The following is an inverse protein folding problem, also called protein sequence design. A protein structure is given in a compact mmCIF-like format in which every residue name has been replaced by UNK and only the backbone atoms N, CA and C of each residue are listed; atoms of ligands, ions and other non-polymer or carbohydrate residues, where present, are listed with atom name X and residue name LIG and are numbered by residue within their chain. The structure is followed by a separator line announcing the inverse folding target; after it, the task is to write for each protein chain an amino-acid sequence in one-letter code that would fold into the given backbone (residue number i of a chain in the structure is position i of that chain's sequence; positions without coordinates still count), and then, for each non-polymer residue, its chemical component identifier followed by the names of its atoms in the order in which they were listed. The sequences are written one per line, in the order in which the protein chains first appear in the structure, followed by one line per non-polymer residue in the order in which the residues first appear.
data_IF_629928798963
#
_entry.id   IF_629928798963
#
_cell.length_a   1.000
_cell.length_b   1.000
_cell.length_c   1.000
_cell.angle_alpha   90.00
_cell.angle_beta   90.00
_cell.angle_gamma   90.00
#
_symmetry.space_group_name_H-M   'P 1'
#
loop_
_entity.id
_entity.type
_entity.pdbx_description
1 polymer ?
#
# COMPACT_ATOMS: atom_id res chain seq x y z
N UNK A 1 -12.89 14.30 33.74
CA UNK A 1 -11.53 14.22 33.75
C UNK A 1 -11.30 14.03 32.34
N UNK A 2 -10.91 15.20 31.99
CA UNK A 2 -10.39 15.35 30.52
C UNK A 2 -8.64 15.17 30.17
N UNK A 3 -8.26 14.29 29.54
CA UNK A 3 -7.41 14.18 29.04
C UNK A 3 -6.60 14.76 27.61
N UNK A 4 -6.13 15.68 27.44
CA UNK A 4 -5.65 16.64 26.40
C UNK A 4 -4.99 15.83 25.35
N UNK A 5 -5.32 16.45 23.85
CA UNK A 5 -4.48 16.17 22.73
C UNK A 5 -3.25 16.97 23.13
N UNK A 6 -2.33 15.70 22.59
CA UNK A 6 -0.69 16.75 22.32
C UNK A 6 -0.20 15.85 20.82
N UNK A 7 0.25 16.63 20.39
CA UNK A 7 0.66 16.90 18.62
C UNK A 7 1.18 17.71 18.50
N UNK A 8 2.68 17.56 18.43
CA UNK A 8 3.77 18.19 18.32
C UNK A 8 3.71 18.55 17.16
N UNK A 9 3.95 20.25 16.41
CA UNK A 9 3.87 21.02 15.74
C UNK A 9 5.37 20.81 15.60
N UNK A 10 5.99 20.84 14.25
CA UNK A 10 7.24 21.34 13.45
C UNK A 10 7.36 21.67 12.58
N UNK A 11 7.60 23.35 12.57
CA UNK A 11 7.98 24.10 11.74
C UNK A 11 8.65 24.33 11.83
N UNK A 12 10.41 24.50 10.81
CA UNK A 12 11.46 25.31 10.73
C UNK A 12 11.07 25.16 8.88
N UNK A 13 11.68 26.68 8.65
CA UNK A 13 11.78 28.03 7.19
C UNK A 13 13.15 27.23 7.28
N UNK A 14 13.45 27.81 5.98
CA UNK A 14 14.60 28.58 5.58
C UNK A 14 14.54 28.32 3.69
N UNK A 15 13.95 29.60 3.05
CA UNK A 15 14.78 30.76 2.29
C UNK A 15 15.36 30.38 1.13
N UNK A 16 15.32 30.62 0.10
CA UNK A 16 15.95 31.43 -1.02
C UNK A 16 14.85 32.22 -2.05
N UNK A 17 15.19 33.55 -1.78
CA UNK A 17 14.50 34.55 -2.92
C UNK A 17 15.35 34.99 -4.36
N UNK A 18 15.07 34.44 -5.19
CA UNK A 18 16.00 35.55 -6.76
C UNK A 18 14.61 36.22 -7.54
N UNK A 19 14.60 37.82 -7.09
CA UNK A 19 14.14 38.39 -8.05
C UNK A 19 14.67 38.64 -9.50
N UNK A 20 13.70 38.36 -10.57
CA UNK A 20 13.92 39.36 -11.53
C UNK A 20 12.73 40.49 -12.66
N UNK A 21 13.35 41.57 -12.53
CA UNK A 21 12.47 42.55 -13.00
C UNK A 21 12.96 42.56 -14.44
N UNK A 22 12.43 43.09 -15.94
CA UNK A 22 12.64 43.10 -16.75
C UNK A 22 11.50 43.69 -18.08
N UNK A 23 11.07 44.96 -18.41
CA UNK A 23 10.10 45.11 -19.49
C UNK A 23 11.12 45.12 -20.65
N UNK A 24 10.23 45.04 -22.03
CA UNK A 24 10.20 45.67 -23.43
C UNK A 24 9.81 44.92 -24.33
N UNK A 25 8.69 45.87 -24.80
CA UNK A 25 8.10 45.55 -26.28
C UNK A 25 8.70 45.60 -27.34
N UNK A 26 8.56 44.69 -28.56
CA UNK A 26 8.66 44.75 -30.16
C UNK A 26 7.87 44.45 -31.19
N UNK A 27 8.07 45.44 -32.36
CA UNK A 27 6.66 45.15 -33.13
C UNK A 27 6.22 43.91 -33.99
N UNK A 28 5.00 44.17 -34.66
CA UNK A 28 4.79 42.99 -35.45
C UNK A 28 4.98 42.97 -36.68
N UNK A 29 5.69 41.95 -37.28
CA UNK A 29 5.74 41.28 -39.29
C UNK A 29 5.11 40.28 -39.57
N UNK A 30 4.69 40.06 -40.77
CA UNK A 30 3.74 39.70 -40.97
C UNK A 30 3.40 37.93 -41.26
N UNK A 31 2.18 38.04 -41.57
CA UNK A 31 1.47 36.60 -42.17
C UNK A 31 2.10 36.01 -43.43
N UNK A 32 2.86 34.91 -43.70
CA UNK A 32 3.01 34.38 -44.95
C UNK A 32 2.61 32.46 -44.36
N UNK A 33 1.50 32.62 -45.43
CA UNK A 33 1.08 31.57 -45.67
C UNK A 33 1.32 30.50 -46.50
N UNK A 34 2.05 29.29 -46.59
CA UNK A 34 2.21 27.99 -46.91
C UNK A 34 1.81 26.88 -46.31
N UNK A 35 1.25 25.80 -47.52
CA UNK A 35 0.75 24.93 -47.72
C UNK A 35 0.48 23.82 -46.79
N UNK A 36 -0.83 23.59 -46.50
CA UNK A 36 -1.03 22.56 -45.37
C UNK A 36 -1.16 21.12 -46.25
N UNK A 37 -0.46 20.14 -46.00
CA UNK A 37 -0.65 19.06 -46.43
C UNK A 37 -1.15 17.89 -45.41
N UNK A 38 -2.18 17.12 -46.00
CA UNK A 38 -2.54 16.24 -45.30
C UNK A 38 -1.88 15.63 -44.56
N UNK A 39 -2.29 15.22 -43.10
CA UNK A 39 -1.53 14.47 -42.44
C UNK A 39 -1.90 12.81 -42.94
N UNK A 40 -1.54 11.62 -43.26
CA UNK A 40 -1.47 10.71 -43.65
C UNK A 40 -1.96 9.85 -42.00
N UNK A 41 -3.02 9.56 -42.13
CA UNK A 41 -3.07 8.32 -40.81
C UNK A 41 -2.47 7.39 -40.25
N UNK A 42 -1.58 7.88 -39.34
CA UNK A 42 -1.14 7.15 -38.22
C UNK A 42 -2.11 6.50 -37.75
N UNK A 43 -2.13 4.93 -37.79
CA UNK A 43 -2.75 4.10 -37.11
C UNK A 43 -2.12 4.37 -35.74
N UNK A 44 -2.76 4.21 -34.72
CA UNK A 44 -2.40 4.58 -33.22
C UNK A 44 -3.05 4.22 -32.39
N UNK A 45 -3.56 3.04 -33.12
CA UNK A 45 -4.09 2.02 -32.35
C UNK A 45 -3.79 0.62 -32.15
N UNK A 46 -2.98 0.51 -31.49
CA UNK A 46 -3.10 -0.85 -30.70
C UNK A 46 -1.79 -1.10 -29.40
N UNK A 47 -1.02 -0.37 -29.53
CA UNK A 47 0.52 -0.51 -28.83
C UNK A 47 0.00 0.07 -27.21
N UNK A 48 -0.94 0.76 -26.87
CA UNK A 48 -1.09 1.73 -25.44
C UNK A 48 -2.07 0.48 -24.87
N UNK A 49 -3.16 -0.28 -25.57
CA UNK A 49 -3.97 -1.12 -24.95
C UNK A 49 -3.43 -2.14 -24.24
N UNK A 50 -2.17 -2.80 -25.58
CA UNK A 50 -1.64 -4.04 -24.32
C UNK A 50 -0.38 -3.70 -23.57
N UNK A 51 0.00 -2.61 -23.75
CA UNK A 51 1.16 -2.09 -22.34
C UNK A 51 0.27 -2.11 -21.09
N UNK A 52 -1.16 -1.74 -21.35
CA UNK A 52 -1.81 -1.61 -19.93
C UNK A 52 -2.56 -2.87 -19.56
N UNK A 53 -2.38 -3.92 -20.57
CA UNK A 53 -3.31 -5.06 -20.05
C UNK A 53 -1.90 -6.01 -19.32
N UNK A 54 -0.82 -5.98 -19.94
CA UNK A 54 0.32 -6.51 -19.77
C UNK A 54 0.67 -5.76 -17.99
N UNK A 55 0.82 -5.05 -17.68
CA UNK A 55 1.22 -4.08 -16.55
C UNK A 55 0.29 -4.36 -15.75
N UNK A 56 -1.15 -4.50 -15.97
CA UNK A 56 -1.90 -5.31 -15.07
C UNK A 56 -2.31 -6.80 -14.54
N UNK A 57 -1.45 -7.15 -15.67
CA UNK A 57 -1.34 -8.53 -15.13
C UNK A 57 -0.26 -9.12 -14.21
N UNK A 58 1.26 -8.44 -14.76
CA UNK A 58 2.07 -7.77 -13.62
C UNK A 58 1.55 -7.70 -12.38
N UNK A 59 1.05 -6.23 -12.25
CA UNK A 59 0.48 -6.13 -10.92
C UNK A 59 -0.38 -6.66 -9.81
N UNK A 60 -1.27 -7.78 -10.79
CA UNK A 60 -1.83 -9.05 -9.91
C UNK A 60 -0.92 -9.85 -9.31
N UNK A 61 0.00 -10.34 -10.42
CA UNK A 61 1.17 -11.36 -9.77
C UNK A 61 1.65 -10.88 -8.87
N UNK A 62 2.13 -9.69 -8.09
CA UNK A 62 3.06 -9.12 -7.65
C UNK A 62 2.01 -9.20 -5.89
N UNK A 63 1.03 -8.58 -6.78
CA UNK A 63 0.03 -8.69 -4.96
C UNK A 63 -0.14 -10.08 -4.36
N UNK A 64 -0.29 -10.83 -5.90
CA UNK A 64 -0.74 -11.98 -5.23
C UNK A 64 0.88 -12.65 -4.55
N UNK A 65 1.85 -12.33 -5.02
CA UNK A 65 2.77 -12.99 -4.33
C UNK A 65 3.17 -12.11 -3.11
N UNK A 66 3.08 -11.21 -2.49
CA UNK A 66 3.15 -10.03 -1.56
C UNK A 66 2.25 -9.60 -0.52
N UNK A 67 0.88 -10.82 -0.59
CA UNK A 67 -0.12 -10.75 0.47
C UNK A 67 -0.63 -11.93 0.10
N UNK A 68 -0.90 -12.44 1.85
CA UNK A 68 -1.53 -13.67 1.92
C UNK A 68 -2.70 -12.65 2.86
N UNK A 69 -4.31 -13.59 3.14
CA UNK A 69 -5.05 -13.62 4.03
C UNK A 69 -5.40 -14.69 4.19
N UNK A 70 -6.58 -14.82 5.53
CA UNK A 70 -6.55 -16.28 6.23
C UNK A 70 -7.52 -15.79 7.13
N UNK A 71 -7.74 -16.91 8.36
CA UNK A 71 -8.21 -16.77 9.24
C UNK A 71 -7.72 -17.79 10.39
N UNK A 72 -7.20 -17.26 11.39
CA UNK A 72 -6.03 -18.05 12.30
C UNK A 72 -6.53 -19.06 12.97
N UNK A 73 -7.75 -19.23 12.98
CA UNK A 73 -8.37 -20.65 13.35
C UNK A 73 -8.69 -21.48 12.18
N UNK A 74 -8.26 -20.99 10.97
CA UNK A 74 -8.74 -22.18 9.86
C UNK A 74 -7.53 -22.51 9.30
N UNK A 75 -6.15 -21.82 9.48
CA UNK A 75 -5.06 -22.62 9.19
C UNK A 75 -4.43 -23.73 9.77
N UNK A 76 -3.77 -24.51 8.25
CA UNK A 76 -3.37 -25.36 9.07
C UNK A 76 -2.02 -24.98 9.54
N UNK A 77 -1.65 -25.44 10.90
CA UNK A 77 -0.60 -24.65 12.06
C UNK A 77 0.13 -26.05 11.52
N UNK A 78 0.10 -27.35 10.98
CA UNK A 78 1.43 -28.34 11.09
C UNK A 78 1.64 -28.94 12.61
N UNK A 79 0.10 -28.71 13.78
CA UNK A 79 0.35 -29.17 14.87
C UNK A 79 0.97 -28.30 16.01
N UNK A 80 1.81 -27.36 15.45
CA UNK A 80 2.34 -26.14 16.36
C UNK A 80 1.38 -25.55 16.90
N UNK A 81 -0.32 -25.15 16.58
CA UNK A 81 -0.38 -23.84 16.92
C UNK A 81 -0.13 -22.76 16.82
N UNK A 82 0.98 -22.42 15.45
CA UNK A 82 0.95 -21.01 15.46
C UNK A 82 1.03 -21.31 13.97
N UNK A 83 0.49 -19.82 13.35
CA UNK A 83 0.63 -20.20 11.58
C UNK A 83 1.82 -19.02 11.29
N UNK A 84 2.58 -17.77 12.29
CA UNK A 84 3.58 -17.36 11.42
C UNK A 84 4.85 -17.96 12.46
N UNK A 85 6.13 -18.31 12.13
CA UNK A 85 7.08 -18.77 13.06
C UNK A 85 8.46 -19.56 12.20
N UNK A 86 8.93 -20.09 12.56
CA UNK A 86 10.44 -20.20 11.92
C UNK A 86 10.49 -21.81 11.69
N UNK A 87 9.61 -22.20 11.46
CA UNK A 87 9.31 -24.03 11.28
C UNK A 87 9.43 -23.74 9.49
N UNK A 88 10.07 -24.98 9.05
CA UNK A 88 10.22 -25.17 7.63
C UNK A 88 8.73 -24.98 6.42
N UNK A 89 7.81 -25.58 7.32
CA UNK A 89 6.48 -25.84 6.61
C UNK A 89 5.93 -24.09 6.72
N UNK A 90 6.24 -23.47 7.33
CA UNK A 90 6.07 -21.93 7.35
C UNK A 90 7.01 -21.26 5.87
N UNK A 91 7.62 -21.92 4.79
CA UNK A 91 8.11 -21.51 3.39
C UNK A 91 6.96 -22.38 3.17
N UNK A 92 6.76 -21.48 1.98
CA UNK A 92 6.20 -22.16 0.65
C UNK A 92 4.78 -21.66 0.03
N UNK A 93 4.52 -20.57 1.38
CA UNK A 93 3.64 -19.54 0.70
C UNK A 93 4.03 -18.73 -0.40
N UNK A 94 3.80 -17.42 -1.15
CA UNK A 94 4.24 -16.92 -1.92
C UNK A 94 4.70 -15.63 -1.05
N UNK A 95 6.08 -15.72 -1.44
CA UNK A 95 6.44 -14.32 -0.62
C UNK A 95 7.15 -14.66 1.00
N UNK A 96 6.66 -15.90 1.00
CA UNK A 96 7.68 -16.88 1.94
C UNK A 96 6.94 -15.81 3.38
N UNK A 97 5.82 -15.54 3.75
CA UNK A 97 5.21 -14.14 4.44
C UNK A 97 5.04 -14.50 5.99
N UNK A 98 4.97 -15.98 6.02
CA UNK A 98 4.68 -15.87 7.34
C UNK A 98 6.32 -16.73 8.30
N UNK A 99 7.53 -17.09 7.20
CA UNK A 99 8.33 -17.16 7.85
C UNK A 99 9.48 -16.18 8.72
N UNK A 100 9.46 -16.91 9.58
CA UNK A 100 10.95 -15.75 10.28
C UNK A 100 11.91 -16.50 10.97
N UNK A 101 13.30 -16.49 10.24
CA UNK A 101 14.06 -17.19 10.64
C UNK A 101 14.30 -17.19 12.63
N UNK A 102 14.82 -17.96 13.02
CA UNK A 102 14.95 -18.29 14.25
C UNK A 102 16.80 -17.70 14.93
N UNK A 103 17.60 -18.01 13.84
CA UNK A 103 19.05 -17.44 13.62
C UNK A 103 19.03 -15.98 13.14
N UNK A 104 17.92 -15.36 12.86
CA UNK A 104 18.28 -14.22 12.79
C UNK A 104 17.38 -13.03 13.35
N UNK A 105 18.49 -11.99 14.04
CA UNK A 105 17.28 -11.28 14.66
C UNK A 105 16.70 -10.33 14.05
N UNK A 106 15.43 -10.58 14.56
CA UNK A 106 14.40 -9.40 13.35
C UNK A 106 14.23 -8.03 13.82
N UNK A 107 14.56 -7.47 12.78
CA UNK A 107 14.68 -5.67 12.62
C UNK A 107 13.38 -4.69 12.47
N UNK A 108 13.16 -3.47 13.01
CA UNK A 108 12.24 -2.48 13.10
C UNK A 108 11.12 -3.42 13.40
N UNK A 109 10.74 -4.12 14.32
CA UNK A 109 9.69 -5.02 15.12
C UNK A 109 8.72 -3.09 15.64
N UNK A 110 7.66 -3.07 15.29
CA UNK A 110 6.76 -2.32 15.54
C UNK A 110 5.37 -3.43 15.92
N UNK A 111 4.64 -3.40 16.88
CA UNK A 111 3.69 -3.74 17.60
C UNK A 111 2.68 -2.72 17.90
N UNK A 112 1.34 -2.69 17.14
CA UNK A 112 0.08 -1.65 17.15
C UNK A 112 -0.82 -2.33 17.79
N UNK A 113 -1.57 -1.97 18.57
CA UNK A 113 -2.70 -2.36 19.07
C UNK A 113 -3.79 -1.23 18.82
N UNK A 114 -4.86 -1.34 18.26
CA UNK A 114 -5.44 0.22 18.18
C UNK A 114 -6.96 -0.24 18.03
N UNK A 115 -8.16 0.26 18.70
CA UNK A 115 -9.58 0.25 18.60
C UNK A 115 -10.02 1.20 18.24
N UNK A 116 -10.21 1.15 16.39
CA UNK A 116 -10.45 1.63 15.33
C UNK A 116 -12.40 1.55 15.42
N UNK A 117 -12.80 3.46 15.39
CA UNK A 117 -13.99 3.25 15.42
C UNK A 117 -14.58 3.46 14.35
N UNK A 118 -15.68 3.28 13.68
CA UNK A 118 -16.01 3.16 12.44
C UNK A 118 -16.00 4.89 11.71
N UNK A 119 -15.98 4.79 10.47
CA UNK A 119 -14.54 5.82 9.51
C UNK A 119 -13.11 5.64 9.99
N UNK A 120 -13.11 4.91 11.31
CA UNK A 120 -11.35 5.43 11.03
C UNK A 120 -10.62 3.77 10.70
N UNK A 121 -9.70 3.63 10.29
CA UNK A 121 -8.60 4.82 9.14
C UNK A 121 -10.11 4.75 8.25
N UNK A 122 -10.02 5.96 7.33
CA UNK A 122 -10.86 6.11 6.06
C UNK A 122 -9.89 6.42 4.89
N UNK A 123 -8.79 5.29 4.42
CA UNK A 123 -8.17 5.46 3.30
C UNK A 123 -6.62 6.11 3.39
N UNK A 124 -6.58 6.68 4.72
CA UNK A 124 -5.55 7.65 4.54
C UNK A 124 -4.24 6.97 3.91
N UNK A 125 -3.38 8.28 3.44
CA UNK A 125 -1.88 8.35 2.62
C UNK A 125 -1.08 7.08 4.11
N UNK A 126 -0.24 5.97 3.38
CA UNK A 126 0.50 5.50 4.40
C UNK A 126 2.10 5.52 3.62
N UNK A 127 3.39 5.48 4.23
CA UNK A 127 4.21 5.36 3.29
C UNK A 127 4.70 3.98 2.91
N UNK A 128 5.14 3.73 1.65
CA UNK A 128 5.04 2.20 1.42
C UNK A 128 5.81 1.47 2.27
N UNK A 129 5.68 0.45 2.16
CA UNK A 129 5.43 -1.31 3.37
C UNK A 129 6.98 -1.61 3.09
N UNK A 130 8.11 -0.98 4.47
CA UNK A 130 9.12 -0.94 4.38
C UNK A 130 9.89 -2.43 4.74
N UNK A 131 9.00 -3.19 5.42
CA UNK A 131 8.79 -4.63 5.66
C UNK A 131 7.44 -5.69 6.08
N UNK A 132 7.80 -6.98 6.40
CA UNK A 132 6.29 -7.94 6.28
C UNK A 132 5.70 -6.77 7.56
N UNK A 133 4.25 -6.52 7.59
CA UNK A 133 3.13 -6.20 7.85
C UNK A 133 2.38 -7.07 8.10
N UNK A 134 1.74 -7.53 9.14
CA UNK A 134 0.73 -8.55 9.43
C UNK A 134 -1.20 -8.04 10.39
N UNK A 135 -1.87 -7.53 9.92
CA UNK A 135 -2.69 -6.82 10.41
C UNK A 135 -3.94 -8.28 10.77
N UNK A 136 -4.22 -8.18 12.47
CA UNK A 136 -5.38 -9.18 12.72
C UNK A 136 -6.24 -8.68 13.20
N UNK A 137 -7.75 -8.96 13.20
CA UNK A 137 -8.94 -9.22 13.83
C UNK A 137 -8.98 -9.27 15.17
N UNK A 138 -9.06 -8.69 16.32
CA UNK A 138 -8.89 -9.49 17.68
C UNK A 138 -9.84 -8.72 18.15
N UNK A 139 -11.02 -7.67 18.03
CA UNK A 139 -12.36 -8.17 18.20
C UNK A 139 -13.19 -9.32 17.61
N UNK A 140 -14.85 -9.35 18.14
CA UNK A 140 -15.56 -10.22 17.42
C UNK A 140 -16.37 -9.69 16.11
N UNK A 141 -16.95 -10.23 15.54
CA UNK A 141 -17.56 -9.98 14.22
C UNK A 141 -17.14 -8.39 14.03
N UNK A 142 -16.89 -7.67 12.84
CA UNK A 142 -16.50 -6.66 12.71
C UNK A 142 -16.72 -6.29 10.61
N UNK A 143 -16.04 -5.28 10.78
CA UNK A 143 -15.74 -5.10 9.03
C UNK A 143 -14.65 -4.30 8.85
N UNK A 144 -13.29 -4.99 8.53
CA UNK A 144 -12.34 -3.51 8.03
C UNK A 144 -11.76 -4.22 7.03
N UNK A 145 -11.25 -3.21 6.30
CA UNK A 145 -11.06 -3.15 4.98
C UNK A 145 -10.16 -2.71 4.98
N UNK A 146 -9.38 -3.55 4.03
CA UNK A 146 -7.49 -2.94 3.97
C UNK A 146 -7.29 -3.58 2.17
N UNK A 147 -6.74 -2.41 1.73
CA UNK A 147 -6.44 -2.06 0.38
C UNK A 147 -4.97 -2.60 -0.06
N UNK A 148 -4.56 -2.88 -1.24
CA UNK A 148 -2.84 -2.92 -1.69
C UNK A 148 -2.84 -2.52 -3.04
N UNK A 149 -1.80 -1.81 -3.33
CA UNK A 149 -1.60 -1.13 -4.46
C UNK A 149 0.29 -1.38 -4.65
N UNK A 150 0.55 -1.58 -6.07
CA UNK A 150 2.07 -1.92 -6.58
C UNK A 150 1.61 -0.25 -6.46
N UNK A 151 0.98 0.82 -7.03
CA UNK A 151 1.10 2.33 -7.32
C UNK A 151 0.63 3.00 -6.15
N UNK A 152 1.24 4.24 -5.99
CA UNK A 152 0.57 5.08 -5.17
C UNK A 152 -0.50 5.59 -5.28
N UNK A 153 -1.18 5.86 -6.07
CA UNK A 153 -2.68 6.00 -7.14
C UNK A 153 -3.67 5.28 -6.34
N UNK A 154 -3.57 3.74 -6.41
CA UNK A 154 -4.85 3.01 -6.12
C UNK A 154 -5.45 2.86 -7.15
N UNK A 155 -4.70 2.98 -8.33
CA UNK A 155 -5.92 2.60 -9.74
C UNK A 155 -6.77 1.51 -10.09
N UNK A 156 -7.83 1.64 -10.02
CA UNK A 156 -8.89 0.69 -9.46
C UNK A 156 -8.70 -1.23 -9.92
N UNK A 157 -7.78 -0.80 -11.26
CA UNK A 157 -7.50 -2.33 -12.07
C UNK A 157 -6.16 -3.12 -11.65
N UNK A 158 -5.22 -2.49 -10.09
CA UNK A 158 -4.43 -3.14 -9.64
C UNK A 158 -4.21 -2.61 -8.64
N UNK A 159 -5.88 -3.10 -7.92
CA UNK A 159 -6.24 -3.28 -6.10
C UNK A 159 -6.40 -4.45 -5.86
N UNK A 160 -5.98 -4.89 -5.05
CA UNK A 160 -6.43 -5.83 -4.25
C UNK A 160 -6.93 -5.65 -2.81
N UNK A 161 -8.35 -6.32 -2.79
CA UNK A 161 -8.68 -5.66 -1.38
C UNK A 161 -9.42 -6.95 -0.31
N UNK A 162 -8.89 -7.10 0.41
CA UNK A 162 -9.77 -7.77 1.80
C UNK A 162 -10.33 -7.45 3.15
N UNK A 163 -11.30 -7.55 3.35
CA UNK A 163 -12.16 -7.49 4.50
C UNK A 163 -12.00 -8.19 5.70
N UNK A 164 -11.72 -7.84 6.63
CA UNK A 164 -11.55 -8.92 8.24
C UNK A 164 -12.89 -8.86 8.75
N UNK A 165 -13.67 -10.04 8.75
CA UNK A 165 -14.67 -10.03 9.59
C UNK A 165 -14.99 -10.85 10.55
N UNK A 166 -14.20 -11.73 10.84
CA UNK A 166 -14.49 -12.60 11.92
C UNK A 166 -13.03 -12.60 12.95
N UNK A 167 -13.28 -12.98 13.82
CA UNK A 167 -12.22 -12.39 14.91
C UNK A 167 -11.22 -14.02 14.54
N UNK A 168 -9.64 -13.45 14.30
CA UNK A 168 -8.82 -14.18 14.05
C UNK A 168 -8.38 -13.76 12.42
N UNK A 169 -9.22 -13.35 11.91
CA UNK A 169 -8.90 -13.01 10.25
C UNK A 169 -7.93 -11.86 10.59
N UNK A 170 -7.14 -12.30 9.28
CA UNK A 170 -5.82 -11.77 9.12
C UNK A 170 -5.34 -11.45 8.05
N UNK A 171 -4.64 -10.45 7.41
CA UNK A 171 -3.75 -9.95 6.25
C UNK A 171 -2.58 -9.59 6.95
N UNK A 172 -1.60 -10.53 5.70
CA UNK A 172 0.00 -9.95 6.32
C UNK A 172 0.20 -9.58 4.75
N UNK A 173 1.59 -9.13 4.64
CA UNK A 173 1.96 -8.30 3.28
C UNK A 173 3.29 -8.40 3.56
N UNK A 174 3.99 -8.65 2.24
CA UNK A 174 5.43 -8.17 1.94
C UNK A 174 5.85 -6.86 2.06
N UNK A 175 6.97 -6.66 1.89
CA UNK A 175 7.49 -4.40 1.31
C UNK A 175 7.28 -4.69 0.01
N UNK A 176 7.10 -3.19 0.09
CA UNK A 176 7.17 -2.71 -1.69
C UNK A 176 5.42 -2.50 -2.21
N UNK A 177 4.73 -2.62 -1.25
CA UNK A 177 3.30 -2.29 -1.02
C UNK A 177 2.83 -1.16 -0.90
N UNK A 178 2.10 -0.31 -0.95
CA UNK A 178 1.13 0.92 -0.87
C UNK A 178 -0.54 -0.29 0.16
N UNK A 179 -0.25 0.59 0.83
CA UNK A 179 -1.97 -0.11 1.34
C UNK A 179 -2.36 1.00 2.07
N UNK A 180 -3.97 0.90 2.27
CA UNK A 180 -4.95 1.67 3.00
C UNK A 180 -5.84 1.07 3.64
N UNK A 181 -6.27 1.31 5.04
CA UNK A 181 -7.49 0.66 5.71
C UNK A 181 -8.77 1.56 5.59
N UNK A 182 -9.98 0.98 5.98
CA UNK A 182 -10.83 1.09 6.28
C UNK A 182 -11.80 0.81 7.69
N UNK A 183 -12.23 1.36 8.29
CA UNK A 183 -12.84 1.11 9.85
C UNK A 183 -14.17 0.77 9.18
N UNK A 184 -14.97 0.08 8.21
CA UNK A 184 -16.27 0.13 7.58
C UNK A 184 -17.18 0.10 9.34
N UNK A 185 -16.72 -0.83 10.15
CA UNK A 185 -17.51 -1.44 11.46
C UNK A 185 -16.29 -0.90 12.62
N UNK A 186 -16.43 -0.66 14.29
CA UNK A 186 -15.71 -0.79 14.78
C UNK A 186 -14.95 -2.08 15.25
N UNK A 187 -13.64 -1.56 15.20
CA UNK A 187 -12.60 -2.62 14.86
C UNK A 187 -11.59 -2.83 15.79
N UNK A 188 -10.94 -3.79 16.46
CA UNK A 188 -9.95 -4.01 17.09
C UNK A 188 -8.64 -4.85 16.27
N UNK A 189 -7.95 -3.81 16.27
CA UNK A 189 -7.03 -4.73 14.91
C UNK A 189 -5.39 -4.75 15.73
N UNK A 190 -4.73 -5.68 16.00
CA UNK A 190 -3.76 -5.93 16.64
C UNK A 190 -2.54 -5.98 15.32
N UNK A 191 -1.93 -4.97 14.86
CA UNK A 191 -0.48 -4.81 13.76
C UNK A 191 0.45 -5.14 14.30
N UNK A 192 1.76 -6.42 13.33
CA UNK A 192 2.64 -5.98 13.88
C UNK A 192 3.67 -6.69 12.36
N UNK A 193 5.12 -5.28 12.40
CA UNK A 193 5.83 -5.01 11.68
C UNK A 193 6.89 -5.76 11.98
N UNK A 194 7.71 -6.47 10.90
CA UNK A 194 9.38 -6.95 11.44
C UNK A 194 10.16 -6.65 9.92
N UNK A 195 11.35 -6.39 9.56
CA UNK A 195 11.90 -6.42 8.51
C UNK A 195 12.95 -7.50 8.93
N UNK A 196 13.34 -8.82 7.89
CA UNK A 196 14.83 -9.41 8.06
C UNK A 196 15.75 -8.54 8.61
N UNK A 197 16.96 -8.85 8.75
CA UNK A 197 18.16 -8.06 8.72
C UNK A 197 18.46 -7.58 7.78
N UNK A 198 19.13 -6.51 7.49
CA UNK A 198 19.65 -5.76 6.36
C UNK A 198 21.15 -6.36 6.13
#
# INVERSE_FOLDING_TARGET
MEIGKLIQSVDQRKSHMVVSVGQGAGPPIPRRAQGRMPPQPVTAHNQTSNSNAEFGMQSKQLLAQNVEFGNAGDMDTHETGWFVGFSDWTKGAPGNLRHVPADEPAAGLCVKWFYHPAGNPNGEFKPLSDGRTMSVLVSPTSEFRIEFSVTADFAPQDVMAHTLRRHGDFVIWGPGLFHRAFGVQPACILTVRWSPPR
#
